data_IF_246038017545
#
_entry.id   IF_246038017545
#
_cell.length_a   1.000
_cell.length_b   1.000
_cell.length_c   1.000
_cell.angle_alpha   90.00
_cell.angle_beta   90.00
_cell.angle_gamma   90.00
#
_symmetry.space_group_name_H-M   'P 1'
#
loop_
_entity.id
_entity.type
_entity.pdbx_description
1 polymer ?
#
# COMPACT_ATOMS: atom_id res chain seq x y z
N UNK A 1 74.22 -0.45 15.92
CA UNK A 1 73.31 0.12 15.08
C UNK A 1 71.78 0.52 16.44
N UNK A 2 71.44 1.50 16.13
CA UNK A 2 70.88 2.89 17.17
C UNK A 2 69.49 2.20 17.97
N UNK A 3 69.82 2.42 19.50
CA UNK A 3 68.65 2.19 20.00
C UNK A 3 67.96 3.48 19.81
N UNK A 4 66.24 3.30 20.30
CA UNK A 4 65.46 4.34 19.78
C UNK A 4 64.45 3.85 21.36
N UNK A 5 64.45 5.19 22.45
CA UNK A 5 63.85 5.06 23.43
C UNK A 5 62.77 6.02 22.66
N UNK A 6 61.06 5.54 22.97
CA UNK A 6 60.44 7.04 22.90
C UNK A 6 59.45 6.48 24.17
N UNK A 7 59.66 7.73 24.46
CA UNK A 7 58.75 8.35 26.17
C UNK A 7 57.27 7.85 26.08
N UNK A 8 56.63 6.79 27.34
CA UNK A 8 55.54 6.85 27.86
C UNK A 8 54.41 8.44 27.62
N UNK A 9 54.02 8.56 27.13
CA UNK A 9 52.72 9.73 27.21
C UNK A 9 51.44 9.02 27.77
N UNK A 10 50.78 9.20 29.30
CA UNK A 10 49.76 8.67 29.76
C UNK A 10 48.43 8.93 28.93
N UNK A 11 47.89 7.83 28.89
CA UNK A 11 46.66 7.57 28.79
C UNK A 11 45.83 6.55 29.47
N UNK A 12 45.35 6.65 30.53
CA UNK A 12 44.51 5.46 31.21
C UNK A 12 43.60 5.00 29.98
N UNK A 13 44.22 3.79 30.06
CA UNK A 13 42.99 2.93 29.44
C UNK A 13 42.81 1.57 30.55
N UNK A 14 42.04 1.45 30.85
CA UNK A 14 41.04 0.55 31.40
C UNK A 14 41.07 -0.58 30.87
N UNK A 15 42.21 -1.38 30.67
CA UNK A 15 41.62 -2.75 30.32
C UNK A 15 40.85 -3.43 31.29
N UNK A 16 39.50 -3.78 30.58
CA UNK A 16 38.54 -4.51 30.62
C UNK A 16 39.37 -5.69 29.90
N UNK A 17 39.94 -6.64 31.01
CA UNK A 17 40.40 -8.07 30.43
C UNK A 17 39.24 -8.69 30.51
N UNK A 18 39.20 -8.94 29.18
CA UNK A 18 37.53 -9.93 28.98
C UNK A 18 38.81 -11.30 28.42
N UNK A 19 37.80 -11.74 29.03
CA UNK A 19 38.43 -13.64 29.61
C UNK A 19 37.70 -13.63 28.50
N UNK A 20 38.51 -13.72 27.80
CA UNK A 20 37.75 -14.76 25.95
C UNK A 20 37.46 -16.16 26.67
N UNK A 21 36.15 -16.19 26.11
CA UNK A 21 35.52 -17.78 26.09
C UNK A 21 36.13 -18.73 25.46
N UNK A 22 37.07 -19.66 25.73
CA UNK A 22 37.77 -20.52 24.96
C UNK A 22 36.90 -21.74 25.12
N UNK A 23 36.32 -22.23 23.87
CA UNK A 23 35.76 -23.58 23.69
C UNK A 23 36.41 -24.80 23.29
N UNK A 24 36.81 -25.82 23.67
CA UNK A 24 37.33 -27.30 23.51
C UNK A 24 36.15 -28.20 23.21
N UNK A 25 36.56 -28.64 21.75
CA UNK A 25 35.25 -30.00 21.35
C UNK A 25 36.23 -31.18 21.89
N UNK A 26 35.16 -32.08 22.71
CA UNK A 26 35.89 -33.24 22.96
C UNK A 26 34.81 -34.22 23.11
N UNK A 27 34.75 -35.30 22.17
CA UNK A 27 33.66 -36.45 21.97
C UNK A 27 32.27 -35.87 22.07
N UNK A 28 32.34 -35.24 20.35
CA UNK A 28 30.77 -34.16 20.17
C UNK A 28 30.48 -34.01 21.33
N UNK A 29 31.02 -33.26 22.16
CA UNK A 29 30.26 -32.00 23.29
C UNK A 29 31.14 -31.07 22.93
N UNK A 30 30.27 -29.68 22.57
CA UNK A 30 30.71 -28.05 22.68
C UNK A 30 30.90 -27.92 24.38
N UNK A 31 31.99 -28.04 25.23
CA UNK A 31 32.01 -27.36 26.45
C UNK A 31 32.41 -25.58 26.38
N UNK A 32 31.77 -25.07 26.96
CA UNK A 32 32.01 -23.31 26.58
C UNK A 32 32.10 -23.16 28.74
N UNK A 33 33.54 -22.87 29.03
CA UNK A 33 33.54 -22.18 30.42
C UNK A 33 33.82 -20.99 30.26
N UNK A 34 33.65 -20.30 31.01
CA UNK A 34 33.52 -18.96 31.14
C UNK A 34 32.30 -18.23 31.35
N UNK A 35 30.83 -18.56 31.30
CA UNK A 35 29.59 -17.77 31.59
C UNK A 35 28.91 -17.59 33.06
N UNK A 36 29.15 -16.54 33.52
CA UNK A 36 28.62 -16.77 34.69
C UNK A 36 27.32 -17.37 34.99
N UNK A 37 26.88 -18.33 35.76
CA UNK A 37 25.36 -18.64 35.72
C UNK A 37 24.34 -17.36 36.43
N UNK A 38 23.25 -17.54 35.69
CA UNK A 38 22.17 -16.19 36.38
C UNK A 38 21.66 -16.48 37.41
N UNK A 39 21.64 -15.88 38.81
CA UNK A 39 21.29 -15.29 40.06
C UNK A 39 19.85 -16.39 39.56
N UNK A 40 19.40 -17.11 40.45
CA UNK A 40 18.04 -17.47 40.82
C UNK A 40 16.75 -16.29 40.87
N UNK A 41 16.06 -16.19 40.32
CA UNK A 41 14.89 -14.87 39.91
C UNK A 41 14.14 -15.39 40.86
N UNK A 42 14.24 -14.55 42.43
CA UNK A 42 13.24 -14.79 43.07
C UNK A 42 12.09 -13.62 42.78
N UNK A 43 10.70 -13.78 41.95
CA UNK A 43 10.14 -13.27 41.72
C UNK A 43 10.22 -11.63 42.84
N UNK A 44 9.70 -10.11 42.12
CA UNK A 44 9.02 -9.67 42.77
C UNK A 44 7.35 -9.73 43.07
N UNK A 45 7.26 -9.97 44.10
CA UNK A 45 5.93 -9.80 44.66
C UNK A 45 4.88 -8.79 43.95
N UNK A 46 4.19 -8.74 43.25
CA UNK A 46 2.84 -7.73 42.89
C UNK A 46 2.28 -6.88 43.89
N UNK A 47 3.00 -6.03 44.98
CA UNK A 47 2.17 -5.48 45.33
C UNK A 47 0.68 -5.12 44.76
N UNK A 48 -0.24 -5.46 45.14
CA UNK A 48 -1.67 -5.31 44.86
C UNK A 48 -1.59 -3.67 45.45
N UNK A 49 -1.25 -2.94 44.86
CA UNK A 49 -2.13 -1.23 45.63
C UNK A 49 -3.24 -1.37 45.27
N UNK A 50 -4.37 -1.13 46.41
CA UNK A 50 -5.98 -0.93 46.59
C UNK A 50 -5.79 0.02 46.45
N UNK A 51 -6.29 0.92 45.06
CA UNK A 51 -6.78 1.94 45.05
C UNK A 51 -8.34 1.81 45.72
N UNK A 52 -8.39 2.53 46.42
CA UNK A 52 -9.74 2.96 47.23
C UNK A 52 -10.62 3.79 46.09
N UNK A 53 -11.52 3.36 45.36
CA UNK A 53 -12.30 4.37 44.04
C UNK A 53 -13.22 5.56 45.41
N UNK A 54 -13.07 6.39 45.80
CA UNK A 54 -13.93 6.96 46.14
C UNK A 54 -14.94 7.54 45.34
N UNK A 55 -16.31 6.90 45.68
CA UNK A 55 -17.47 7.15 45.24
C UNK A 55 -17.84 8.61 44.32
N UNK A 56 -17.54 8.70 43.09
CA UNK A 56 -17.45 10.19 42.04
C UNK A 56 -18.89 10.13 41.79
N UNK A 57 -19.53 10.69 42.20
CA UNK A 57 -20.54 10.97 41.64
C UNK A 57 -20.66 11.07 40.24
N UNK A 58 -21.57 10.28 39.01
CA UNK A 58 -21.32 10.48 37.92
C UNK A 58 -22.55 11.53 37.68
N UNK A 59 -22.01 12.74 36.69
CA UNK A 59 -23.36 13.42 36.65
C UNK A 59 -23.99 12.87 35.71
N UNK A 60 -25.61 12.94 36.37
CA UNK A 60 -26.71 12.52 35.23
C UNK A 60 -26.79 13.14 34.10
N UNK A 61 -26.99 12.10 32.58
CA UNK A 61 -27.14 12.93 31.71
C UNK A 61 -28.17 13.97 31.29
N UNK A 62 -28.11 14.72 31.53
CA UNK A 62 -29.14 16.37 31.15
C UNK A 62 -29.42 15.61 29.37
N UNK A 63 -30.78 15.67 29.17
CA UNK A 63 -31.77 15.29 28.14
C UNK A 63 -31.72 16.68 27.05
N UNK A 64 -31.00 16.89 26.24
CA UNK A 64 -31.09 18.11 25.31
C UNK A 64 -31.76 17.93 24.87
N UNK A 65 -33.17 18.93 24.67
CA UNK A 65 -34.38 19.20 24.16
C UNK A 65 -33.84 19.26 22.93
N UNK A 66 -34.19 18.39 21.99
CA UNK A 66 -33.78 18.52 20.63
C UNK A 66 -35.00 19.74 19.62
N UNK A 67 -33.99 20.91 19.48
CA UNK A 67 -35.42 22.06 19.11
C UNK A 67 -36.19 21.46 17.82
N UNK A 68 -37.31 21.86 17.74
CA UNK A 68 -38.34 22.08 16.90
C UNK A 68 -38.15 22.03 15.74
N UNK A 69 -37.67 21.60 14.43
CA UNK A 69 -37.53 22.46 13.36
C UNK A 69 -38.57 21.68 12.81
N UNK A 70 -39.72 22.58 12.33
CA UNK A 70 -40.85 22.26 11.11
C UNK A 70 -40.60 21.72 10.14
N UNK A 71 -40.86 20.25 9.94
CA UNK A 71 -40.72 19.46 8.92
C UNK A 71 -41.95 20.22 7.36
N UNK A 72 -41.64 20.87 6.80
CA UNK A 72 -42.64 21.66 5.40
C UNK A 72 -43.09 20.05 4.49
N UNK A 73 -43.74 19.87 4.77
CA UNK A 73 -44.40 18.37 4.27
C UNK A 73 -45.02 18.83 3.05
N UNK A 74 -44.37 18.79 1.60
CA UNK A 74 -44.91 18.71 0.50
C UNK A 74 -45.67 17.73 -0.06
N UNK A 75 -46.97 18.62 -0.33
CA UNK A 75 -47.59 17.44 -0.60
C UNK A 75 -47.20 17.06 -2.06
N UNK A 76 -46.79 15.73 -2.43
CA UNK A 76 -47.08 15.40 -3.53
C UNK A 76 -48.12 14.83 -4.03
N UNK A 77 -48.81 15.55 -5.37
CA UNK A 77 -50.00 15.21 -5.82
C UNK A 77 -49.81 13.91 -6.94
N UNK A 78 -50.72 13.32 -6.47
CA UNK A 78 -51.02 11.56 -7.26
C UNK A 78 -51.59 12.26 -8.47
N UNK A 79 -50.81 12.17 -9.83
CA UNK A 79 -51.36 11.99 -11.03
C UNK A 79 -51.43 10.88 -11.37
N UNK A 80 -52.49 10.28 -11.67
CA UNK A 80 -53.02 8.66 -12.26
C UNK A 80 -52.40 8.91 -13.92
N UNK A 81 -51.80 7.31 -14.19
CA UNK A 81 -51.81 7.38 -15.81
C UNK A 81 -52.56 7.70 -16.49
N UNK A 82 -53.36 8.46 -17.93
CA UNK A 82 -53.89 8.63 -18.98
C UNK A 82 -53.32 8.11 -20.17
N UNK A 83 -53.64 6.70 -20.41
CA UNK A 83 -53.44 5.94 -21.63
C UNK A 83 -54.56 6.88 -22.89
N UNK A 84 -53.69 7.18 -23.96
CA UNK A 84 -54.82 7.37 -25.01
C UNK A 84 -54.45 6.49 -25.88
N UNK A 85 -55.43 5.54 -26.23
CA UNK A 85 -56.00 4.62 -27.44
C UNK A 85 -56.35 5.37 -28.72
N UNK A 86 -55.61 5.27 -29.50
CA UNK A 86 -55.56 5.68 -31.22
C UNK A 86 -55.03 4.77 -32.04
N UNK A 87 -55.90 3.82 -32.61
CA UNK A 87 -56.11 2.89 -33.86
C UNK A 87 -54.85 3.40 -35.40
N UNK A 88 -54.73 2.20 -35.90
CA UNK A 88 -53.64 2.79 -36.48
C UNK A 88 -54.06 2.74 -38.21
N UNK A 89 -53.23 3.44 -38.96
CA UNK A 89 -53.13 4.02 -40.27
C UNK A 89 -52.23 3.72 -40.92
N UNK A 90 -52.47 2.60 -42.08
CA UNK A 90 -51.55 1.61 -42.94
C UNK A 90 -51.73 2.52 -44.02
N UNK A 91 -50.50 3.30 -44.55
CA UNK A 91 -50.33 3.60 -45.93
C UNK A 91 -48.65 2.89 -46.32
N UNK A 92 -48.80 2.76 -47.43
CA UNK A 92 -47.90 1.71 -48.11
C UNK A 92 -46.79 2.12 -48.97
N UNK A 93 -45.57 1.47 -48.94
CA UNK A 93 -44.56 1.71 -50.04
C UNK A 93 -44.33 2.37 -51.26
N UNK A 94 -43.44 3.01 -52.48
CA UNK A 94 -42.26 3.28 -52.05
C UNK A 94 -41.40 4.02 -53.80
N UNK A 95 -40.15 3.80 -54.24
CA UNK A 95 -38.93 4.06 -53.44
C UNK A 95 -37.92 4.73 -53.86
N UNK A 96 -37.16 4.91 -53.36
CA UNK A 96 -35.64 5.31 -53.90
C UNK A 96 -35.03 6.61 -54.51
N UNK A 97 -34.25 7.33 -53.74
CA UNK A 97 -33.00 7.94 -54.20
C UNK A 97 -31.82 7.89 -53.25
N UNK A 98 -30.35 8.06 -53.80
CA UNK A 98 -29.30 7.24 -53.05
C UNK A 98 -28.77 8.76 -53.21
N UNK A 99 -28.29 8.97 -51.63
CA UNK A 99 -26.77 9.83 -51.81
C UNK A 99 -26.41 9.66 -50.25
N UNK A 100 -24.77 8.77 -50.38
CA UNK A 100 -24.03 8.88 -49.28
C UNK A 100 -23.76 10.14 -48.53
N UNK A 101 -23.76 10.45 -47.30
CA UNK A 101 -23.08 10.95 -46.29
C UNK A 101 -23.11 10.58 -44.97
N UNK A 102 -22.48 9.41 -44.67
CA UNK A 102 -22.60 9.32 -43.29
C UNK A 102 -21.99 10.53 -42.03
N UNK A 103 -23.00 10.91 -41.19
CA UNK A 103 -22.18 11.60 -39.85
C UNK A 103 -21.96 10.40 -39.51
N UNK A 104 -20.36 10.01 -39.18
CA UNK A 104 -19.81 9.56 -38.19
C UNK A 104 -20.72 9.41 -36.81
N UNK A 105 -21.21 8.64 -36.07
CA UNK A 105 -21.83 8.48 -34.88
C UNK A 105 -20.85 8.33 -34.27
N UNK A 106 -20.45 9.77 -33.46
CA UNK A 106 -19.74 9.89 -32.16
C UNK A 106 -21.16 9.52 -30.64
N UNK A 107 -21.27 8.19 -30.47
CA UNK A 107 -21.72 7.81 -29.77
C UNK A 107 -20.31 7.96 -28.48
N UNK A 108 -20.52 9.33 -28.12
CA UNK A 108 -20.22 10.36 -26.86
C UNK A 108 -20.91 8.99 -25.79
N UNK A 109 -20.49 7.92 -25.25
CA UNK A 109 -20.68 7.57 -23.83
C UNK A 109 -21.31 9.28 -23.18
N UNK A 110 -22.45 9.03 -22.84
CA UNK A 110 -23.00 9.94 -21.98
C UNK A 110 -22.34 10.35 -20.66
N UNK A 111 -22.15 11.42 -20.50
CA UNK A 111 -21.09 11.86 -19.97
C UNK A 111 -21.70 11.96 -18.08
N UNK A 112 -21.46 10.84 -17.57
CA UNK A 112 -21.57 10.63 -16.20
C UNK A 112 -21.53 11.70 -14.79
N UNK A 113 -22.71 11.98 -14.18
CA UNK A 113 -22.76 13.48 -13.88
C UNK A 113 -21.01 13.80 -13.24
N UNK A 114 -21.08 14.74 -13.71
CA UNK A 114 -19.67 15.76 -12.58
C UNK A 114 -19.51 15.35 -11.50
N UNK A 115 -18.47 14.43 -11.05
CA UNK A 115 -18.40 14.24 -9.70
C UNK A 115 -17.99 14.95 -8.61
N UNK A 116 -18.01 15.91 -8.21
CA UNK A 116 -17.23 17.08 -6.99
C UNK A 116 -16.48 16.29 -6.58
N UNK A 117 -14.79 16.29 -6.41
CA UNK A 117 -13.99 15.90 -5.35
C UNK A 117 -13.47 17.15 -4.71
N UNK A 118 -12.66 16.72 -3.37
CA UNK A 118 -12.65 18.12 -2.89
C UNK A 118 -11.08 17.54 -2.05
N UNK A 119 -10.61 18.40 -1.39
CA UNK A 119 -9.64 18.44 -0.66
C UNK A 119 -9.85 19.69 0.63
N UNK A 120 -10.08 19.31 1.69
CA UNK A 120 -10.42 20.35 2.39
C UNK A 120 -9.06 21.45 3.31
N UNK A 121 -9.28 22.64 3.46
CA UNK A 121 -8.36 23.01 4.15
C UNK A 121 -7.88 22.61 5.09
N UNK A 122 -6.28 22.39 5.69
CA UNK A 122 -5.78 21.46 6.46
C UNK A 122 -6.10 19.64 6.25
N UNK A 123 -6.33 19.49 5.04
CA UNK A 123 -6.20 18.15 5.18
C UNK A 123 -5.41 17.85 4.16
N UNK A 124 -4.79 16.35 4.47
CA UNK A 124 -3.85 16.00 3.57
C UNK A 124 -4.55 15.35 2.55
N UNK A 125 -3.77 16.04 1.32
CA UNK A 125 -3.94 15.35 0.00
C UNK A 125 -4.68 13.45 -0.14
N UNK A 126 -3.54 13.02 0.66
CA UNK A 126 -3.46 11.38 1.08
C UNK A 126 -5.10 11.14 1.28
N UNK A 127 -5.33 11.37 2.67
CA UNK A 127 -6.87 11.40 3.03
C UNK A 127 -8.10 11.77 2.61
N UNK A 128 -7.83 12.75 1.63
CA UNK A 128 -8.45 12.94 0.03
C UNK A 128 -8.89 11.60 -0.74
N UNK A 129 -7.81 11.60 -1.37
CA UNK A 129 -7.93 10.72 -2.34
C UNK A 129 -8.25 8.91 -1.47
N UNK A 130 -7.89 8.75 -0.07
CA UNK A 130 -8.62 7.24 0.30
C UNK A 130 -10.08 7.53 0.31
N UNK A 131 -10.57 8.73 0.49
CA UNK A 131 -12.15 8.98 0.51
C UNK A 131 -12.69 8.78 -0.70
N UNK A 132 -11.99 9.58 -1.82
CA UNK A 132 -12.15 9.52 -3.27
C UNK A 132 -12.05 7.89 -3.54
N UNK A 133 -11.15 7.04 -3.34
CA UNK A 133 -11.24 5.70 -3.92
C UNK A 133 -12.58 5.09 -2.90
N UNK A 134 -12.65 5.31 -1.60
CA UNK A 134 -13.91 4.78 -1.10
C UNK A 134 -14.95 5.16 -1.85
N UNK A 135 -15.51 6.51 -2.20
CA UNK A 135 -16.06 6.54 -2.95
C UNK A 135 -16.54 5.90 -4.22
N UNK A 136 -15.49 5.58 -4.68
CA UNK A 136 -15.63 4.91 -6.17
C UNK A 136 -15.77 3.49 -6.15
N UNK A 137 -15.81 2.68 -4.52
CA UNK A 137 -15.48 1.26 -4.16
C UNK A 137 -14.11 0.78 -4.64
N UNK A 138 -13.14 1.27 -5.21
CA UNK A 138 -11.64 1.12 -4.77
C UNK A 138 -10.79 0.23 -3.56
N UNK A 139 -11.18 -0.32 -3.44
CA UNK A 139 -10.56 -0.93 -1.99
C UNK A 139 -9.30 -1.43 -2.39
N UNK A 140 -8.51 -1.73 -3.38
CA UNK A 140 -6.86 -2.04 -3.80
C UNK A 140 -6.18 -0.94 -4.36
N UNK A 141 -5.63 0.12 -3.69
CA UNK A 141 -4.23 1.15 -3.76
C UNK A 141 -2.90 0.91 -3.79
N UNK A 142 -2.27 1.13 -4.96
CA UNK A 142 -0.77 0.84 -5.29
C UNK A 142 -0.34 2.31 -4.96
N UNK A 143 0.85 2.32 -4.46
CA UNK A 143 1.77 4.01 -4.84
C UNK A 143 2.76 3.75 -5.24
N UNK A 144 3.18 4.55 -6.28
CA UNK A 144 4.18 4.33 -6.72
C UNK A 144 4.77 6.10 -6.70
N UNK A 145 5.20 6.20 -5.54
CA UNK A 145 5.89 7.63 -5.66
C UNK A 145 7.12 7.91 -4.76
N UNK A 146 7.76 8.64 -5.08
CA UNK A 146 9.21 8.77 -4.06
C UNK A 146 8.92 8.99 -2.82
N UNK A 147 10.04 9.06 -1.55
CA UNK A 147 9.09 9.63 -0.72
C UNK A 147 9.19 10.72 -0.04
N UNK A 148 9.88 11.73 -1.15
CA UNK A 148 9.55 12.71 -1.08
C UNK A 148 8.40 13.58 -1.93
N UNK A 149 7.39 12.74 -2.90
CA UNK A 149 6.51 12.72 -3.36
C UNK A 149 5.34 12.25 -2.83
N UNK A 150 5.81 11.29 -1.58
CA UNK A 150 4.84 10.45 -0.82
C UNK A 150 4.80 11.93 0.86
N UNK A 151 5.12 12.37 1.10
CA UNK A 151 5.91 12.95 1.86
C UNK A 151 4.65 14.69 1.64
N UNK A 152 4.90 15.07 0.26
CA UNK A 152 3.70 16.34 -0.52
C UNK A 152 2.00 15.27 -0.38
N UNK A 153 1.92 14.03 -0.46
CA UNK A 153 0.46 13.91 -0.10
C UNK A 153 0.26 13.76 1.52
N UNK A 154 0.76 13.83 2.65
CA UNK A 154 0.68 13.47 3.33
C UNK A 154 1.00 15.06 3.81
N UNK A 155 1.38 16.01 3.76
CA UNK A 155 1.13 17.65 3.62
C UNK A 155 -0.05 18.53 3.88
N UNK A 156 -0.95 19.33 5.11
CA UNK A 156 -2.11 19.84 4.62
C UNK A 156 -1.76 20.80 3.45
N UNK A 157 -2.69 20.88 2.90
CA UNK A 157 -3.19 21.92 1.57
C UNK A 157 -3.91 23.04 2.71
N UNK A 158 -3.52 24.40 2.33
CA UNK A 158 -3.69 25.49 3.00
C UNK A 158 -4.83 26.24 2.73
N UNK A 159 -5.62 25.77 1.69
CA UNK A 159 -6.95 26.00 1.26
C UNK A 159 -7.63 24.36 0.41
N UNK A 160 -8.96 25.39 0.73
CA UNK A 160 -10.12 24.32 -0.22
C UNK A 160 -9.87 24.24 -1.72
N UNK A 161 -9.59 23.30 -2.38
CA UNK A 161 -9.62 22.40 -3.32
C UNK A 161 -10.75 21.53 -3.91
N UNK A 162 -11.13 21.65 -5.39
CA UNK A 162 -12.49 21.27 -5.16
C UNK A 162 -12.60 20.88 -6.90
N UNK A 163 -12.40 19.39 -7.45
CA UNK A 163 -12.09 19.44 -8.86
C UNK A 163 -13.28 18.98 -9.10
N UNK A 164 -13.89 19.13 -9.95
CA UNK A 164 -15.44 18.44 -10.59
C UNK A 164 -14.84 17.87 -12.00
N UNK A 165 -14.97 16.44 -11.93
CA UNK A 165 -14.81 16.16 -13.37
C UNK A 165 -15.15 14.26 -12.76
N UNK A 166 -14.07 13.39 -13.38
CA UNK A 166 -14.03 12.06 -13.81
C UNK A 166 -12.73 11.93 -12.52
N UNK A 167 -12.83 10.38 -11.67
CA UNK A 167 -11.66 10.47 -10.20
C UNK A 167 -10.49 10.66 -11.01
N UNK A 168 -9.74 10.03 -12.71
CA UNK A 168 -8.70 9.80 -13.64
C UNK A 168 -8.39 11.63 -13.36
N UNK A 169 -9.04 12.65 -13.85
CA UNK A 169 -8.88 14.15 -14.33
C UNK A 169 -8.49 14.51 -12.92
N UNK A 170 -9.59 14.37 -12.05
CA UNK A 170 -9.41 15.14 -10.73
C UNK A 170 -7.90 14.96 -9.69
N UNK A 171 -7.75 13.12 -9.84
CA UNK A 171 -6.19 13.17 -9.69
C UNK A 171 -4.94 13.60 -9.93
N UNK A 172 -5.35 13.78 -11.51
CA UNK A 172 -4.38 14.74 -12.33
C UNK A 172 -4.52 15.95 -11.64
N UNK A 173 -5.08 16.74 -11.71
CA UNK A 173 -5.19 18.19 -11.58
C UNK A 173 -4.64 18.55 -9.92
N UNK A 174 -4.99 17.55 -9.16
CA UNK A 174 -4.68 17.32 -7.67
C UNK A 174 -3.35 17.30 -7.95
N UNK A 175 -2.77 16.67 -8.71
CA UNK A 175 -1.28 16.07 -8.96
C UNK A 175 -0.36 17.51 -9.55
N UNK A 176 -1.33 18.13 -9.86
CA UNK A 176 -0.77 19.82 -10.23
C UNK A 176 -0.62 21.01 -9.54
N UNK A 177 -1.56 21.08 -8.31
CA UNK A 177 -1.47 21.83 -7.10
C UNK A 177 -0.68 21.46 -6.40
N UNK A 178 0.22 20.11 -6.03
CA UNK A 178 1.25 19.89 -5.42
C UNK A 178 2.21 19.68 -5.99
N UNK A 179 2.73 20.00 -7.26
CA UNK A 179 3.36 19.82 -8.08
C UNK A 179 4.43 18.71 -8.54
N UNK A 180 3.25 17.56 -8.28
CA UNK A 180 3.94 16.35 -8.83
C UNK A 180 2.99 15.40 -10.15
N UNK A 181 3.63 15.28 -11.26
CA UNK A 181 2.82 14.62 -12.19
C UNK A 181 2.29 13.65 -11.73
N UNK A 182 0.83 13.75 -10.97
CA UNK A 182 0.27 12.28 -10.17
C UNK A 182 -0.95 11.68 -11.90
N UNK A 183 -0.49 10.44 -11.87
CA UNK A 183 -1.33 9.65 -12.86
C UNK A 183 -2.27 8.55 -11.96
N UNK A 184 -2.84 7.93 -12.43
CA UNK A 184 -4.20 7.20 -12.11
C UNK A 184 -4.20 6.02 -13.10
N UNK A 185 -4.04 4.38 -12.93
CA UNK A 185 -4.17 3.72 -13.61
C UNK A 185 -5.26 2.67 -12.68
N UNK A 186 -5.50 1.65 -13.81
CA UNK A 186 -6.24 0.55 -13.03
C UNK A 186 -5.85 -0.55 -13.88
N UNK A 187 -5.31 -1.88 -13.21
CA UNK A 187 -4.91 -3.18 -13.58
C UNK A 187 -5.42 -4.19 -12.79
N UNK A 188 -5.55 -5.12 -13.08
CA UNK A 188 -6.39 -6.42 -12.67
C UNK A 188 -7.38 -6.12 -11.00
N UNK A 189 -7.92 -4.87 -11.14
CA UNK A 189 -8.73 -4.56 -10.07
C UNK A 189 -7.52 -3.89 -8.93
N UNK A 190 -7.03 -3.37 -9.18
CA UNK A 190 -5.52 -2.50 -8.61
C UNK A 190 -5.33 -1.37 -8.75
N UNK A 191 -6.15 -0.12 -8.16
CA UNK A 191 -5.49 1.18 -8.35
C UNK A 191 -4.23 1.40 -8.41
N UNK A 192 -3.61 2.52 -9.26
CA UNK A 192 -2.24 2.62 -8.99
C UNK A 192 -2.53 4.31 -9.03
N UNK A 193 -1.61 5.03 -8.49
CA UNK A 193 -1.10 5.90 -8.30
C UNK A 193 0.34 6.51 -8.47
N UNK A 194 0.46 7.27 -9.68
CA UNK A 194 2.25 7.09 -9.06
C UNK A 194 2.69 8.47 -10.44
N UNK A 195 4.11 8.85 -10.04
CA UNK A 195 4.36 9.58 -11.28
C UNK A 195 5.01 8.98 -12.58
N UNK A 196 5.55 7.65 -12.65
CA UNK A 196 6.04 7.31 -13.83
C UNK A 196 5.82 7.90 -14.96
N UNK A 197 6.78 8.04 -15.74
CA UNK A 197 6.64 8.42 -17.21
C UNK A 197 6.03 7.43 -18.84
N UNK A 198 6.16 6.32 -18.12
CA UNK A 198 6.10 4.83 -18.81
C UNK A 198 4.95 4.29 -18.50
N UNK A 199 4.47 2.83 -19.12
CA UNK A 199 3.20 2.73 -18.78
C UNK A 199 3.80 1.80 -17.71
N UNK A 200 2.74 2.14 -16.35
CA UNK A 200 3.24 0.72 -15.51
C UNK A 200 2.74 -0.66 -15.34
N UNK A 201 3.51 -1.48 -14.09
CA UNK A 201 2.50 -2.81 -14.13
C UNK A 201 2.62 -2.46 -12.15
N UNK A 202 0.85 -2.73 -12.43
CA UNK A 202 0.57 -2.73 -10.86
C UNK A 202 -0.22 -4.20 -10.43
N UNK A 203 0.82 -4.47 -9.13
CA UNK A 203 0.32 -5.62 -8.65
C UNK A 203 -0.18 -5.71 -7.51
N UNK A 204 -0.89 -6.71 -6.91
CA UNK A 204 -1.02 -7.02 -5.36
C UNK A 204 -0.34 -7.69 -5.33
N UNK A 205 0.97 -7.38 -4.29
CA UNK A 205 1.73 -8.57 -3.45
C UNK A 205 0.66 -9.08 -2.23
N UNK A 206 0.47 -10.70 -2.59
CA UNK A 206 -0.28 -11.42 -1.71
C UNK A 206 0.58 -13.15 -1.48
N UNK A 207 0.12 -13.21 -0.43
CA UNK A 207 0.70 -14.78 0.23
C UNK A 207 0.69 -14.99 1.62
N UNK A 208 0.58 -16.29 2.26
CA UNK A 208 0.33 -16.43 3.42
C UNK A 208 2.01 -15.97 3.71
N UNK A 209 2.84 -16.36 2.60
CA UNK A 209 4.57 -16.05 3.23
C UNK A 209 5.34 -15.14 2.28
N UNK A 210 6.74 -14.41 2.42
CA UNK A 210 7.17 -14.00 1.48
C UNK A 210 7.69 -14.55 0.31
N UNK A 211 8.19 -16.26 0.60
CA UNK A 211 8.55 -16.95 -0.60
C UNK A 211 7.11 -16.86 -1.12
N UNK A 212 5.80 -17.72 -1.05
CA UNK A 212 4.71 -17.68 -1.56
C UNK A 212 4.47 -16.24 -2.27
N UNK A 213 4.41 -15.17 -1.83
CA UNK A 213 4.20 -13.97 -2.69
C UNK A 213 5.07 -13.35 -3.64
N UNK A 214 6.96 -13.92 -3.73
CA UNK A 214 7.66 -13.64 -4.81
C UNK A 214 7.42 -14.57 -5.66
N UNK A 215 6.97 -16.08 -5.10
CA UNK A 215 6.55 -17.41 -6.28
C UNK A 215 5.68 -16.43 -7.20
N UNK A 216 5.01 -16.03 -6.26
CA UNK A 216 3.24 -15.20 -6.99
C UNK A 216 4.21 -14.16 -8.30
N UNK A 217 4.56 -13.31 -7.57
CA UNK A 217 4.91 -11.94 -8.26
C UNK A 217 6.23 -12.71 -9.63
N UNK A 218 6.91 -13.80 -9.28
CA UNK A 218 7.34 -13.79 -10.33
C UNK A 218 6.64 -14.87 -11.28
N UNK A 219 5.61 -15.50 -11.54
CA UNK A 219 4.42 -16.06 -12.23
C UNK A 219 4.04 -15.03 -12.90
N UNK A 220 3.88 -13.78 -12.13
CA UNK A 220 2.79 -12.76 -13.12
C UNK A 220 4.51 -11.77 -14.01
N UNK A 221 5.26 -11.79 -13.70
CA UNK A 221 6.25 -11.06 -14.43
C UNK A 221 6.76 -12.53 -15.31
N UNK A 222 6.20 -13.35 -15.51
CA UNK A 222 6.93 -14.67 -16.31
C UNK A 222 8.33 -14.86 -16.37
N UNK A 223 8.66 -15.10 -15.09
CA UNK A 223 9.63 -15.86 -13.95
C UNK A 223 9.78 -16.75 -14.02
N UNK A 224 10.67 -17.84 -14.26
CA UNK A 224 10.63 -19.15 -14.02
C UNK A 224 11.05 -19.37 -12.47
N UNK A 225 10.27 -19.62 -11.46
CA UNK A 225 10.50 -20.29 -10.24
C UNK A 225 10.41 -21.59 -10.13
N UNK A 226 10.92 -22.04 -9.20
CA UNK A 226 11.40 -23.61 -9.38
C UNK A 226 10.95 -23.71 -7.64
N UNK A 227 10.02 -24.22 -7.27
CA UNK A 227 9.78 -25.00 -5.89
C UNK A 227 10.81 -26.45 -5.46
N UNK A 228 10.69 -26.37 -4.08
CA UNK A 228 11.27 -27.09 -3.14
C UNK A 228 12.09 -28.41 -3.87
N UNK A 229 10.90 -29.09 -4.33
CA UNK A 229 10.69 -30.37 -4.80
C UNK A 229 12.38 -30.48 -5.92
N UNK A 230 12.32 -29.44 -6.37
CA UNK A 230 13.78 -29.53 -7.53
C UNK A 230 15.24 -29.33 -6.86
N UNK A 231 16.02 -29.82 -7.74
CA UNK A 231 17.98 -29.84 -7.70
C UNK A 231 18.62 -28.42 -7.02
N UNK A 232 17.34 -27.53 -7.95
CA UNK A 232 17.97 -26.09 -7.56
C UNK A 232 16.24 -25.33 -7.43
N UNK A 233 15.97 -25.22 -6.19
CA UNK A 233 14.93 -24.49 -5.93
C UNK A 233 14.85 -22.89 -5.85
N UNK A 234 14.29 -21.76 -6.38
CA UNK A 234 13.99 -20.67 -6.48
C UNK A 234 14.37 -20.01 -4.78
N UNK A 235 13.77 -20.86 -3.65
CA UNK A 235 14.32 -20.41 -2.55
C UNK A 235 15.19 -20.77 -1.97
N UNK A 236 16.18 -20.35 -1.38
CA UNK A 236 17.13 -20.78 -1.05
C UNK A 236 17.82 -20.58 0.60
N UNK A 237 16.75 -19.43 0.68
CA UNK A 237 16.88 -18.62 2.35
C UNK A 237 16.39 -20.37 3.08
N UNK A 238 17.29 -20.44 4.28
CA UNK A 238 16.75 -21.28 5.05
C UNK A 238 15.83 -21.09 6.07
N UNK A 239 15.09 -19.77 5.82
CA UNK A 239 13.73 -19.21 6.76
C UNK A 239 13.23 -18.92 5.51
N UNK A 240 11.45 -19.38 6.06
CA UNK A 240 10.49 -18.53 4.83
C UNK A 240 10.15 -17.67 5.85
N UNK A 241 9.95 -16.00 5.53
CA UNK A 241 9.50 -15.08 6.14
C UNK A 241 8.19 -14.53 6.06
N UNK A 242 7.28 -14.34 7.43
CA UNK A 242 5.65 -14.46 7.14
C UNK A 242 6.03 -12.51 6.33
N UNK A 243 4.85 -12.45 5.30
CA UNK A 243 4.42 -11.25 4.43
C UNK A 243 3.44 -10.68 5.40
N UNK A 244 4.22 -9.06 5.90
CA UNK A 244 3.09 -8.40 7.19
C UNK A 244 1.54 -8.36 6.84
N UNK A 245 1.67 -8.42 5.34
CA UNK A 245 0.31 -7.65 4.80
C UNK A 245 0.21 -7.75 3.75
N UNK A 246 -0.72 -7.98 2.75
CA UNK A 246 -0.97 -7.79 1.50
C UNK A 246 -0.67 -6.47 0.90
N UNK A 247 -0.26 -5.68 0.07
CA UNK A 247 -0.33 -4.38 -0.58
C UNK A 247 -0.08 -4.08 -2.06
N UNK A 248 -0.70 -3.22 -2.60
CA UNK A 248 -0.19 -3.00 -4.02
C UNK A 248 0.99 -2.26 -4.32
N UNK A 249 2.16 -2.88 -5.33
CA UNK A 249 2.92 -1.89 -5.75
C UNK A 249 2.65 -1.69 -7.43
N UNK A 250 4.00 -0.75 -7.66
CA UNK A 250 3.73 -0.06 -8.63
C UNK A 250 5.26 0.10 -9.35
N UNK A 251 5.40 -0.42 -10.41
CA UNK A 251 7.17 -0.31 -11.46
C UNK A 251 6.73 -0.20 -12.62
N UNK A 252 7.83 0.27 -13.25
CA UNK A 252 8.04 0.49 -14.90
C UNK A 252 7.59 -0.55 -15.72
N UNK A 253 6.95 -0.61 -16.44
CA UNK A 253 6.71 -2.22 -17.09
C UNK A 253 7.77 -2.84 -17.19
N UNK A 254 7.26 -4.18 -16.69
CA UNK A 254 7.92 -5.53 -17.02
C UNK A 254 9.88 -5.27 -16.31
N UNK A 255 9.73 -4.12 -15.37
CA UNK A 255 10.54 -4.29 -14.09
C UNK A 255 10.28 -4.95 -13.24
N UNK A 256 10.64 -6.38 -13.31
CA UNK A 256 10.69 -7.12 -12.10
C UNK A 256 11.85 -7.07 -11.06
N UNK A 257 12.96 -6.74 -11.67
CA UNK A 257 14.08 -6.30 -10.36
C UNK A 257 13.36 -5.18 -9.64
N UNK A 258 12.98 -4.36 -9.91
CA UNK A 258 12.28 -3.31 -9.02
C UNK A 258 11.19 -3.72 -7.73
N UNK A 259 10.32 -4.51 -8.77
CA UNK A 259 9.33 -5.06 -8.17
C UNK A 259 9.99 -6.23 -7.00
N UNK A 260 10.22 -6.73 -7.26
CA UNK A 260 10.75 -7.72 -6.35
C UNK A 260 11.86 -6.94 -5.18
N UNK A 261 12.70 -5.75 -5.41
CA UNK A 261 13.09 -5.04 -4.69
C UNK A 261 12.61 -4.67 -3.60
N UNK A 262 11.63 -4.18 -4.04
CA UNK A 262 10.63 -3.37 -3.31
C UNK A 262 9.59 -4.65 -1.84
N UNK A 263 9.23 -5.99 -3.07
CA UNK A 263 8.92 -6.64 -2.05
C UNK A 263 9.78 -7.63 -0.77
N UNK A 264 11.36 -7.74 -1.48
CA UNK A 264 12.38 -7.84 -0.03
C UNK A 264 12.68 -7.25 0.32
N UNK A 265 12.62 -5.40 0.37
CA UNK A 265 12.70 -4.81 1.17
C UNK A 265 12.39 -4.91 2.70
N UNK A 266 13.64 -4.93 3.69
CA UNK A 266 13.25 -5.19 4.81
C UNK A 266 13.74 -6.84 5.44
N UNK A 267 13.81 -7.53 4.40
CA UNK A 267 14.02 -9.17 4.82
C UNK A 267 15.18 -8.84 4.46
N UNK A 268 16.52 -9.74 5.20
CA UNK A 268 17.53 -10.71 5.38
C UNK A 268 17.92 -10.88 3.64
N UNK A 269 16.93 -10.85 3.30
CA UNK A 269 17.16 -12.11 1.65
C UNK A 269 17.15 -11.11 0.37
N UNK A 270 17.87 -11.41 -0.81
CA UNK A 270 17.82 -10.56 -2.20
C UNK A 270 17.72 -11.41 -3.35
N UNK A 271 17.21 -10.69 -3.62
CA UNK A 271 17.48 -12.11 -5.52
C UNK A 271 18.82 -11.37 -5.80
N UNK A 272 18.74 -12.38 -6.96
CA UNK A 272 19.52 -13.07 -7.64
C UNK A 272 18.86 -13.05 -9.00
N UNK A 273 18.48 -12.53 -10.09
CA UNK A 273 18.11 -12.94 -11.68
C UNK A 273 19.24 -13.08 -12.36
N UNK A 274 18.47 -14.52 -13.42
CA UNK A 274 19.26 -14.71 -15.14
C UNK A 274 18.11 -14.33 -15.70
N UNK A 275 18.83 -13.43 -16.71
CA UNK A 275 17.73 -12.49 -17.30
C UNK A 275 17.89 -13.40 -18.45
N UNK A 276 18.79 -14.29 -18.80
CA UNK A 276 19.19 -15.05 -20.10
C UNK A 276 17.76 -15.90 -20.14
N UNK A 277 17.76 -17.24 -18.94
CA UNK A 277 16.33 -17.76 -19.14
C UNK A 277 14.98 -17.71 -18.17
N UNK A 278 15.73 -16.45 -17.98
CA UNK A 278 14.29 -15.29 -16.97
C UNK A 278 14.39 -15.91 -15.58
N UNK A 279 15.47 -16.78 -14.67
CA UNK A 279 15.12 -17.84 -13.97
C UNK A 279 15.43 -17.00 -12.30
N UNK A 280 14.66 -16.89 -11.63
CA UNK A 280 14.90 -16.25 -10.20
C UNK A 280 15.56 -16.95 -9.20
N UNK A 281 16.52 -16.66 -8.19
CA UNK A 281 17.05 -17.30 -6.82
C UNK A 281 16.70 -15.94 -5.70
N UNK A 282 16.26 -16.37 -4.71
CA UNK A 282 16.30 -15.78 -3.48
C UNK A 282 17.19 -16.45 -2.74
N UNK A 283 18.27 -15.71 -1.87
CA UNK A 283 19.04 -16.14 -0.94
C UNK A 283 19.07 -14.73 0.13
N UNK A 284 20.08 -15.56 1.06
CA UNK A 284 20.45 -14.64 2.40
C UNK A 284 21.52 -13.49 1.75
N UNK A 285 21.13 -12.22 2.09
CA UNK A 285 22.39 -10.85 2.20
C UNK A 285 23.27 -11.20 3.10
N UNK A 286 24.32 -11.81 2.44
CA UNK A 286 26.11 -11.55 3.30
C UNK A 286 26.33 -9.97 3.91
#
# INVERSE_FOLDING_TARGET
MKTFTLAVLGGLITSACWAAPSGHLNDDQLFITGIAAPLPNTAPELQQGYVEVGDVPAPQPQAVERGKMPLKRVELRKAGPKVPTGEPSLQVLAPLSSSASAPSANTSKAVSGATTFFVAAGEAPYRALQRWFEKAHITKVAYGLSDEQQAKLLEPVERNENFTSNLEVSIHELGKVLGIPLRFDVQRGVAAIHTLDTMPDVQWVHGASLKEAVANLAHVYGWQWHDDDGARPSWMSADDYPLMSEYGIVTPRGAFDLALDTVLEGYPVQAQLIPSSRSVFIREKE
#
